data_IF_568291935626
#
_entry.id   IF_568291935626
#
_cell.length_a   1.000
_cell.length_b   1.000
_cell.length_c   1.000
_cell.angle_alpha   90.00
_cell.angle_beta   90.00
_cell.angle_gamma   90.00
#
_symmetry.space_group_name_H-M   'P 1'
#
loop_
_entity.id
_entity.type
_entity.pdbx_description
1 polymer ?
#
# COMPACT_ATOMS: atom_id res chain seq x y z
N UNK A 1 -16.11 -13.60 28.94
CA UNK A 1 -14.76 -14.05 28.50
C UNK A 1 -14.75 -14.12 27.19
N UNK A 2 -13.02 -13.81 27.07
CA UNK A 2 -12.67 -13.55 25.62
C UNK A 2 -12.45 -15.18 25.18
N UNK A 3 -12.45 -15.08 23.62
CA UNK A 3 -12.47 -16.38 23.04
C UNK A 3 -10.98 -16.39 22.26
N UNK A 4 -10.26 -17.32 21.99
CA UNK A 4 -9.32 -17.52 21.15
C UNK A 4 -9.47 -17.88 19.69
N UNK A 5 -9.84 -17.72 18.56
CA UNK A 5 -9.40 -18.66 17.59
C UNK A 5 -8.57 -19.54 17.49
N UNK A 6 -7.33 -18.95 17.63
CA UNK A 6 -6.14 -19.89 17.99
C UNK A 6 -5.90 -21.48 18.58
N UNK A 7 -6.74 -20.89 20.04
CA UNK A 7 -6.71 -22.27 21.08
C UNK A 7 -8.30 -22.53 20.88
N UNK A 8 -9.07 -22.46 20.30
CA UNK A 8 -10.41 -23.22 20.39
C UNK A 8 -10.82 -23.90 18.72
N UNK A 9 -10.24 -23.15 18.22
CA UNK A 9 -10.46 -24.24 16.67
C UNK A 9 -9.00 -24.49 15.88
N UNK A 10 -7.92 -24.26 16.08
CA UNK A 10 -6.79 -23.77 15.78
C UNK A 10 -6.97 -22.98 14.12
N UNK A 11 -5.65 -22.71 13.71
CA UNK A 11 -5.52 -22.07 12.75
C UNK A 11 -5.60 -23.02 11.72
N UNK A 12 -6.06 -22.93 10.35
CA UNK A 12 -6.75 -23.17 9.41
C UNK A 12 -5.42 -23.15 8.19
N UNK A 13 -4.68 -23.94 8.03
CA UNK A 13 -3.31 -23.83 7.46
C UNK A 13 -3.91 -24.52 5.28
N UNK A 14 -4.90 -25.00 5.40
CA UNK A 14 -5.14 -25.03 4.14
C UNK A 14 -6.44 -23.93 3.42
N UNK A 15 -6.56 -22.71 4.49
CA UNK A 15 -7.63 -21.63 4.02
C UNK A 15 -6.30 -21.11 2.72
N UNK A 16 -6.92 -20.83 1.77
CA UNK A 16 -6.63 -19.70 1.01
C UNK A 16 -5.65 -18.26 1.39
N UNK A 17 -5.94 -17.87 2.46
CA UNK A 17 -5.37 -16.37 3.37
C UNK A 17 -4.57 -16.97 4.19
N UNK A 18 -4.38 -18.45 4.52
CA UNK A 18 -2.90 -19.07 5.53
C UNK A 18 -1.97 -19.17 4.42
N UNK A 19 -2.40 -19.81 3.46
CA UNK A 19 -1.16 -20.27 2.08
C UNK A 19 -0.48 -18.79 1.98
N UNK A 20 -1.21 -17.64 1.83
CA UNK A 20 -0.82 -16.59 1.18
C UNK A 20 -0.08 -15.67 2.46
N UNK A 21 -0.62 -16.09 3.67
CA UNK A 21 0.66 -15.53 4.55
C UNK A 21 2.22 -16.06 4.84
N UNK A 22 1.93 -18.01 4.34
CA UNK A 22 2.93 -18.54 3.82
C UNK A 22 3.88 -17.90 3.12
N UNK A 23 3.24 -17.78 2.16
CA UNK A 23 4.21 -16.90 1.04
C UNK A 23 4.72 -16.07 1.20
N UNK A 24 3.94 -14.83 1.57
CA UNK A 24 4.64 -13.52 2.30
C UNK A 24 5.40 -13.54 3.17
N UNK A 25 5.41 -14.34 4.28
CA UNK A 25 6.70 -14.76 5.13
C UNK A 25 7.53 -15.15 4.10
N UNK A 26 8.24 -16.03 3.22
CA UNK A 26 8.85 -16.73 2.61
C UNK A 26 9.56 -15.57 1.46
N UNK A 27 8.82 -14.27 0.94
CA UNK A 27 9.32 -13.41 -0.27
C UNK A 27 9.12 -11.91 0.09
N UNK A 28 8.60 -11.91 1.01
CA UNK A 28 8.35 -10.62 1.58
C UNK A 28 9.47 -10.37 2.86
N UNK A 29 10.77 -10.96 2.03
CA UNK A 29 12.29 -10.50 2.74
C UNK A 29 13.14 -9.45 2.58
N UNK A 30 12.74 -8.47 1.46
CA UNK A 30 13.57 -8.08 0.89
C UNK A 30 13.34 -6.66 2.07
N UNK A 31 14.53 -5.87 1.56
CA UNK A 31 14.76 -4.61 2.39
C UNK A 31 15.05 -3.30 1.52
N UNK A 32 14.47 -2.42 1.45
CA UNK A 32 14.69 -0.69 0.71
C UNK A 32 16.10 -0.46 0.53
N UNK A 33 16.63 -1.00 2.12
CA UNK A 33 18.27 -0.51 2.40
C UNK A 33 18.93 -1.39 1.58
N UNK A 34 18.79 -2.41 0.96
CA UNK A 34 19.53 -3.38 0.30
C UNK A 34 19.48 -3.21 -1.46
N UNK A 35 19.02 -1.96 -1.75
CA UNK A 35 18.45 -1.31 -3.32
C UNK A 35 19.87 -0.71 -3.15
N UNK A 36 20.69 -1.13 -4.36
CA UNK A 36 21.60 0.04 -4.85
C UNK A 36 21.68 1.20 -5.18
N UNK A 37 21.21 1.83 -4.88
CA UNK A 37 20.98 3.43 -5.58
C UNK A 37 22.30 4.50 -6.22
N UNK A 38 23.50 3.71 -5.51
CA UNK A 38 24.43 4.44 -5.75
C UNK A 38 24.88 4.95 -7.95
N UNK A 39 24.28 4.66 -8.20
CA UNK A 39 23.79 5.58 -9.62
C UNK A 39 22.68 6.92 -10.01
N UNK A 40 21.70 6.08 -9.51
CA UNK A 40 20.30 7.04 -9.00
C UNK A 40 20.70 8.77 -9.19
N UNK A 41 21.35 9.00 -8.74
CA UNK A 41 21.61 10.76 -8.48
C UNK A 41 22.23 11.16 -9.59
N UNK A 42 23.64 10.41 -10.08
CA UNK A 42 23.99 10.70 -11.27
C UNK A 42 23.08 10.64 -12.37
N UNK A 43 22.24 9.53 -12.51
CA UNK A 43 21.11 9.42 -14.02
C UNK A 43 20.06 10.71 -13.92
N UNK A 44 19.60 10.33 -12.87
CA UNK A 44 18.76 11.65 -12.38
C UNK A 44 19.18 13.12 -12.78
N UNK A 45 20.53 13.28 -12.36
CA UNK A 45 21.42 14.64 -13.15
C UNK A 45 21.09 14.68 -14.50
N UNK A 46 21.51 13.46 -14.99
CA UNK A 46 21.61 13.48 -16.55
C UNK A 46 20.48 13.76 -16.93
N UNK A 47 19.43 13.63 -16.85
CA UNK A 47 18.12 14.06 -17.50
C UNK A 47 17.42 15.20 -17.75
N UNK A 48 16.94 15.34 -18.48
CA UNK A 48 16.50 16.57 -19.19
C UNK A 48 14.99 17.02 -18.13
N UNK A 49 14.92 18.37 -17.95
CA UNK A 49 13.74 19.34 -17.63
C UNK A 49 12.73 18.22 -17.03
N UNK A 50 11.85 18.09 -18.42
CA UNK A 50 11.20 17.34 -19.16
C UNK A 50 10.60 15.58 -18.05
N UNK A 51 12.10 15.50 -18.34
CA UNK A 51 11.95 14.08 -17.86
C UNK A 51 11.88 13.78 -16.26
N UNK A 52 12.90 15.05 -15.41
CA UNK A 52 12.67 14.98 -14.30
C UNK A 52 11.37 15.52 -13.52
N UNK A 53 10.92 16.05 -13.66
CA UNK A 53 9.33 16.87 -13.52
C UNK A 53 8.26 15.34 -13.74
N UNK A 54 8.45 14.37 -15.30
CA UNK A 54 7.35 13.52 -15.49
C UNK A 54 7.79 12.39 -14.40
N UNK A 55 9.03 11.80 -14.21
CA UNK A 55 9.48 10.71 -13.10
C UNK A 55 9.03 11.88 -11.45
N UNK A 56 9.13 13.04 -11.29
CA UNK A 56 8.95 13.64 -10.10
C UNK A 56 7.51 13.36 -9.72
N UNK A 57 6.62 13.46 -10.89
CA UNK A 57 5.17 13.68 -10.83
C UNK A 57 4.73 12.47 -10.01
N UNK A 58 5.47 10.99 -11.34
CA UNK A 58 4.80 9.67 -10.65
C UNK A 58 5.39 9.27 -9.24
N UNK A 59 6.84 9.48 -9.15
CA UNK A 59 7.40 9.49 -7.33
C UNK A 59 6.40 9.97 -6.35
N UNK A 60 5.83 11.19 -6.77
CA UNK A 60 4.89 12.05 -5.95
C UNK A 60 3.52 11.18 -5.75
N UNK A 61 2.80 10.68 -6.50
CA UNK A 61 1.68 10.02 -6.75
C UNK A 61 1.98 8.57 -5.91
N UNK A 62 3.17 8.11 -6.28
CA UNK A 62 3.14 6.53 -5.61
C UNK A 62 3.73 7.26 -3.83
N UNK A 63 4.68 7.73 -3.79
CA UNK A 63 4.62 8.07 -2.01
C UNK A 63 4.11 8.42 -1.29
N UNK A 64 3.10 9.32 -1.49
CA UNK A 64 1.86 9.82 -0.73
C UNK A 64 0.84 8.72 -0.97
N UNK A 65 0.40 7.79 -2.09
CA UNK A 65 -0.36 6.42 -2.07
C UNK A 65 0.22 5.54 -1.47
N UNK A 66 1.48 5.46 -0.68
CA UNK A 66 1.51 4.08 0.24
C UNK A 66 1.91 4.65 1.61
N UNK A 67 2.08 5.47 1.65
CA UNK A 67 1.31 6.11 2.80
C UNK A 67 0.12 6.24 3.07
N UNK A 68 -0.84 6.81 2.53
CA UNK A 68 -2.31 6.59 2.79
C UNK A 68 -3.27 5.30 2.53
N UNK A 69 -2.34 4.33 1.65
CA UNK A 69 -2.82 2.94 1.59
C UNK A 69 -1.75 2.18 2.95
N UNK A 70 -1.20 2.40 3.49
CA UNK A 70 0.02 2.14 4.92
C UNK A 70 -1.48 2.67 6.23
N UNK A 71 -2.09 3.84 6.07
CA UNK A 71 -3.45 4.29 7.07
C UNK A 71 -3.80 3.59 6.85
N UNK A 72 -4.84 3.40 5.47
CA UNK A 72 -6.36 3.61 5.38
C UNK A 72 -6.24 1.74 5.05
N UNK A 73 -5.56 0.83 5.00
CA UNK A 73 -5.55 -0.43 5.25
C UNK A 73 -6.31 -0.86 6.64
N UNK A 74 -5.84 0.03 8.14
CA UNK A 74 -5.80 -0.53 9.48
C UNK A 74 -7.63 -0.80 9.98
N UNK A 75 -8.51 -0.05 9.45
CA UNK A 75 -9.77 -0.20 9.53
C UNK A 75 -10.32 -1.13 8.69
N UNK A 76 -9.52 -1.98 7.41
CA UNK A 76 -10.14 -2.73 7.21
C UNK A 76 -9.56 -4.07 7.69
N UNK A 77 -8.30 -3.97 8.33
CA UNK A 77 -8.19 -5.59 9.14
C UNK A 77 -8.77 -5.15 10.46
N UNK A 78 -9.26 -3.75 11.14
CA UNK A 78 -9.95 -4.13 12.15
C UNK A 78 -11.78 -4.58 11.57
N UNK A 79 -11.65 -4.36 11.04
CA UNK A 79 -13.10 -5.29 10.19
C UNK A 79 -13.30 -6.68 9.96
N UNK A 80 -12.36 -6.76 9.48
CA UNK A 80 -12.11 -8.28 9.16
C UNK A 80 -11.51 -9.15 10.88
N UNK A 81 -10.73 -8.20 11.73
CA UNK A 81 -10.99 -9.04 13.43
C UNK A 81 -12.11 -9.44 13.87
N UNK A 82 -13.23 -8.90 13.20
CA UNK A 82 -14.48 -9.35 13.89
C UNK A 82 -15.28 -10.22 12.92
N UNK A 83 -15.02 -10.65 11.75
CA UNK A 83 -15.41 -11.71 11.07
C UNK A 83 -15.11 -13.03 12.05
N UNK A 84 -14.27 -13.10 12.45
CA UNK A 84 -13.82 -14.58 13.19
C UNK A 84 -12.97 -15.25 12.06
N UNK A 85 -12.70 -15.27 11.07
CA UNK A 85 -11.56 -15.25 10.34
C UNK A 85 -10.22 -14.69 10.87
N UNK A 86 -9.72 -15.43 11.32
CA UNK A 86 -8.50 -14.97 11.84
C UNK A 86 -7.02 -15.13 11.04
N UNK A 87 -6.93 -16.18 9.86
CA UNK A 87 -6.27 -15.89 8.91
C UNK A 87 -6.29 -15.27 7.72
N UNK A 88 -7.71 -14.35 7.88
CA UNK A 88 -7.27 -13.01 7.03
C UNK A 88 -6.64 -12.16 7.32
N UNK A 89 -7.08 -11.95 8.93
CA UNK A 89 -6.36 -10.82 9.51
C UNK A 89 -4.70 -11.24 9.78
N UNK A 90 -4.41 -12.82 9.67
CA UNK A 90 -3.14 -12.74 9.71
C UNK A 90 -2.23 -11.93 7.85
N UNK A 91 -3.27 -12.45 7.23
CA UNK A 91 -2.42 -12.35 6.03
C UNK A 91 -2.60 -10.41 5.68
N UNK A 92 -3.68 -9.97 6.36
CA UNK A 92 -3.40 -8.48 6.19
C UNK A 92 -2.41 -7.65 6.84
N UNK A 93 -1.87 -8.49 7.82
CA UNK A 93 -0.58 -7.99 8.23
C UNK A 93 0.53 -7.92 7.30
N UNK A 94 0.57 -8.65 6.71
CA UNK A 94 1.60 -8.83 5.56
C UNK A 94 1.62 -7.64 4.87
N UNK A 95 0.34 -7.41 4.28
CA UNK A 95 0.32 -6.06 3.66
C UNK A 95 0.31 -4.89 4.38
N UNK A 96 0.21 -4.56 5.52
CA UNK A 96 0.54 -3.37 6.22
C UNK A 96 1.61 -3.50 6.65
N UNK A 97 2.83 -4.57 6.49
CA UNK A 97 4.59 -4.38 6.40
C UNK A 97 4.81 -4.18 4.93
N UNK A 98 4.08 -4.62 4.04
CA UNK A 98 4.57 -4.87 2.82
C UNK A 98 4.52 -2.98 2.21
N UNK A 99 3.01 -1.96 2.46
CA UNK A 99 2.75 -1.09 2.34
C UNK A 99 3.80 -0.07 2.76
N UNK A 100 4.35 -0.30 4.45
CA UNK A 100 5.40 0.44 4.68
C UNK A 100 6.46 0.41 4.71
N UNK A 101 6.81 -0.59 3.62
CA UNK A 101 8.23 -1.09 3.03
C UNK A 101 8.11 0.00 1.98
N UNK A 102 7.52 -0.21 0.92
CA UNK A 102 6.92 0.85 -0.31
C UNK A 102 7.71 2.45 0.66
N UNK A 103 6.43 2.74 1.44
CA UNK A 103 6.85 3.93 2.03
C UNK A 103 8.44 4.51 2.54
N UNK A 104 8.92 3.24 2.78
CA UNK A 104 10.64 3.59 3.08
C UNK A 104 11.33 3.59 1.83
N UNK A 105 10.88 2.90 0.65
CA UNK A 105 12.02 2.76 -0.54
C UNK A 105 11.22 4.27 -0.97
N UNK A 106 10.48 4.73 -1.32
CA UNK A 106 10.26 5.77 -1.74
C UNK A 106 10.76 7.16 -1.32
N UNK A 107 11.03 7.27 -0.43
CA UNK A 107 11.81 7.97 0.91
C UNK A 107 13.39 7.99 0.68
N UNK A 108 13.47 6.85 -0.17
CA UNK A 108 15.37 6.71 0.04
C UNK A 108 15.55 7.07 -1.58
N UNK A 109 14.62 6.51 -2.41
CA UNK A 109 14.53 7.38 -3.61
C UNK A 109 14.84 9.01 -3.81
N UNK A 110 13.91 9.55 -2.98
CA UNK A 110 13.87 11.23 -2.79
C UNK A 110 14.87 12.00 -2.48
N UNK A 111 15.40 10.96 -1.20
CA UNK A 111 16.67 11.36 -0.66
C UNK A 111 17.62 10.96 -1.03
N UNK A 112 17.84 10.06 -2.26
CA UNK A 112 19.15 9.62 -3.22
C UNK A 112 19.25 10.87 -4.02
N UNK A 113 17.79 10.53 -5.01
CA UNK A 113 18.51 12.36 -6.36
C UNK A 113 18.25 13.39 -5.46
N UNK A 114 18.19 13.90 -4.14
CA UNK A 114 18.17 14.95 -3.36
C UNK A 114 17.15 16.22 -3.88
N UNK A 115 16.16 15.55 -4.13
CA UNK A 115 14.68 16.58 -4.04
C UNK A 115 14.30 16.65 -2.48
N UNK A 116 14.14 18.00 -2.03
CA UNK A 116 13.38 18.51 -1.08
C UNK A 116 12.14 19.19 -1.27
N UNK A 117 10.92 19.85 -0.57
CA UNK A 117 10.21 20.50 -0.47
C UNK A 117 8.65 19.67 -0.64
N UNK A 118 7.55 20.24 -0.83
CA UNK A 118 6.41 19.68 -0.44
C UNK A 118 5.92 19.11 -2.20
N UNK A 119 5.91 17.64 -2.35
CA UNK A 119 5.27 17.12 -2.90
C UNK A 119 3.97 17.10 -3.45
N UNK A 120 3.03 17.37 -2.61
CA UNK A 120 1.86 17.61 -2.38
C UNK A 120 1.52 18.39 -3.82
N UNK A 121 2.41 19.64 -4.06
CA UNK A 121 1.82 20.20 -5.46
C UNK A 121 1.67 19.41 -6.79
N UNK A 122 2.24 18.38 -6.43
CA UNK A 122 1.94 17.41 -8.03
C UNK A 122 0.66 16.74 -8.05
N UNK A 123 0.30 16.43 -7.20
CA UNK A 123 -1.12 15.99 -6.90
C UNK A 123 -2.27 16.30 -7.72
N UNK A 124 -2.58 15.66 -8.58
CA UNK A 124 -4.02 16.64 -9.48
C UNK A 124 -5.06 16.29 -8.96
N UNK A 125 -6.32 16.92 -9.40
CA UNK A 125 -7.78 16.91 -8.80
C UNK A 125 -8.03 15.41 -8.73
N UNK A 126 -7.68 14.28 -9.46
CA UNK A 126 -8.78 13.08 -9.75
C UNK A 126 -7.74 12.41 -8.56
N UNK A 127 -6.71 13.04 -8.75
CA UNK A 127 -5.64 12.15 -7.27
C UNK A 127 -6.33 12.14 -6.32
N UNK A 128 -6.37 13.63 -5.82
CA UNK A 128 -6.96 14.09 -4.58
C UNK A 128 -8.01 13.57 -4.39
N UNK A 129 -8.93 13.55 -5.06
CA UNK A 129 -10.39 13.00 -4.88
C UNK A 129 -10.50 11.35 -4.53
N UNK A 130 -9.24 10.45 -5.26
CA UNK A 130 -9.67 8.94 -4.67
C UNK A 130 -8.92 8.69 -3.58
N UNK A 131 -7.50 9.62 -3.13
CA UNK A 131 -6.84 9.23 -1.90
C UNK A 131 -7.37 10.05 -0.76
N UNK A 132 -7.61 11.48 -1.26
CA UNK A 132 -8.06 12.30 0.47
C UNK A 132 -9.09 12.31 0.77
N UNK A 133 -10.21 11.93 0.18
CA UNK A 133 -11.56 11.43 0.09
C UNK A 133 -11.99 10.09 -0.54
N UNK A 134 -11.82 9.42 -0.99
CA UNK A 134 -13.03 8.38 -1.53
C UNK A 134 -12.39 7.27 -0.83
N UNK A 135 -10.66 6.70 -0.69
CA UNK A 135 -10.17 5.65 -0.14
C UNK A 135 -10.30 5.94 1.47
N UNK A 136 -10.09 7.07 2.00
CA UNK A 136 -10.17 7.31 3.61
C UNK A 136 -11.54 7.19 4.05
N UNK A 137 -12.84 7.94 3.64
CA UNK A 137 -14.21 7.63 3.75
C UNK A 137 -14.92 6.47 3.87
N UNK A 138 -14.43 5.41 2.60
CA UNK A 138 -14.52 4.06 2.32
C UNK A 138 -14.03 3.21 3.39
N UNK A 139 -12.89 3.70 3.65
CA UNK A 139 -12.23 2.75 4.69
C UNK A 139 -12.38 3.10 6.24
N UNK A 140 -12.23 4.63 6.65
CA UNK A 140 -13.09 4.83 8.13
C UNK A 140 -14.29 4.61 8.23
N UNK A 141 -15.44 4.48 7.23
CA UNK A 141 -16.72 3.72 7.52
C UNK A 141 -16.65 2.09 8.18
N UNK A 142 -15.39 1.17 7.46
CA UNK A 142 -15.50 0.15 8.76
C UNK A 142 -14.97 0.37 10.16
N UNK A 143 -14.61 1.42 10.56
CA UNK A 143 -14.78 1.21 12.19
C UNK A 143 -16.00 1.43 12.66
N UNK A 144 -17.12 1.66 11.53
CA UNK A 144 -18.68 1.73 12.46
C UNK A 144 -19.57 0.70 12.08
N UNK A 145 -19.25 0.76 10.76
CA UNK A 145 -20.26 -0.44 9.80
C UNK A 145 -19.20 -1.47 9.07
N UNK A 146 -19.36 -2.90 9.35
CA UNK A 146 -18.81 -3.73 9.37
C UNK A 146 -19.15 -5.06 8.35
N UNK A 147 -20.59 -4.61 7.81
CA UNK A 147 -21.37 -4.77 7.05
C UNK A 147 -20.32 -5.53 5.72
N UNK A 148 -21.31 -6.84 5.42
CA UNK A 148 -20.46 -7.12 4.16
C UNK A 148 -20.44 -6.42 2.83
N UNK A 149 -21.58 -5.65 2.65
CA UNK A 149 -21.71 -4.52 1.72
C UNK A 149 -20.16 -3.53 1.89
N UNK A 150 -20.15 -2.77 3.38
CA UNK A 150 -19.11 -1.99 3.22
C UNK A 150 -17.47 -2.78 3.50
N UNK A 151 -17.24 -4.26 4.04
CA UNK A 151 -16.29 -4.62 3.40
C UNK A 151 -16.11 -4.63 1.95
N UNK A 152 -17.22 -5.08 0.94
CA UNK A 152 -16.77 -5.31 -0.40
C UNK A 152 -16.73 -3.62 -0.41
N UNK A 153 -17.19 -2.46 -0.47
CA UNK A 153 -16.84 -1.23 -1.10
C UNK A 153 -15.61 -0.94 -1.15
N UNK A 154 -14.95 -1.22 0.57
CA UNK A 154 -13.70 -0.57 0.79
C UNK A 154 -12.99 -1.65 -0.21
N UNK A 155 -12.77 -2.86 -0.38
CA UNK A 155 -11.95 -4.03 -1.44
C UNK A 155 -12.38 -3.35 -2.63
N UNK A 156 -13.50 -2.73 -3.29
CA UNK A 156 -13.29 -2.33 -4.42
C UNK A 156 -12.74 -1.03 -4.41
N UNK A 157 -12.78 -0.07 -3.75
CA UNK A 157 -12.17 1.24 -3.50
C UNK A 157 -10.07 0.81 -3.39
N UNK A 158 -9.97 0.02 -2.55
CA UNK A 158 -8.38 -0.08 -2.18
C UNK A 158 -8.14 -1.23 -3.58
N UNK A 159 -8.03 -2.42 -2.73
CA UNK A 159 -7.76 -3.60 -4.25
C UNK A 159 -7.91 -3.67 -5.49
N UNK A 160 -9.34 -3.09 -6.10
CA UNK A 160 -9.18 -2.96 -7.53
C UNK A 160 -8.68 -1.41 -8.23
N UNK A 161 -9.02 -0.44 -7.27
CA UNK A 161 -8.65 0.68 -8.18
C UNK A 161 -7.27 1.34 -7.67
N UNK A 162 -7.11 1.35 -6.37
CA UNK A 162 -5.62 1.75 -6.36
C UNK A 162 -4.71 0.94 -6.56
N UNK A 163 -4.82 -0.65 -6.32
CA UNK A 163 -4.02 -1.62 -6.24
C UNK A 163 -4.43 -1.76 -7.98
N UNK A 164 -5.47 -2.85 -8.18
CA UNK A 164 -5.41 -3.35 -9.14
C UNK A 164 -5.50 -2.36 -10.52
N UNK A 165 -5.56 -1.15 -10.34
CA UNK A 165 -5.56 -0.04 -11.73
C UNK A 165 -4.30 1.21 -11.54
N UNK A 166 -4.28 2.14 -10.52
CA UNK A 166 -3.39 2.63 -10.49
C UNK A 166 -1.89 2.18 -10.58
N UNK A 167 -1.47 1.35 -9.62
CA UNK A 167 -0.44 0.53 -8.97
C UNK A 167 0.05 -0.15 -10.71
N UNK A 168 -0.43 -0.64 -10.96
CA UNK A 168 -0.29 -1.56 -11.93
C UNK A 168 -0.09 -0.45 -13.46
N UNK A 169 -0.86 0.35 -13.49
CA UNK A 169 -0.28 1.30 -14.51
C UNK A 169 0.76 2.23 -14.17
N UNK A 170 1.27 2.71 -12.81
CA UNK A 170 2.35 3.01 -12.67
C UNK A 170 3.96 1.93 -12.79
N UNK A 171 3.62 0.99 -12.40
CA UNK A 171 4.45 0.16 -12.69
C UNK A 171 4.78 -0.15 -14.23
N UNK A 172 3.74 -0.13 -15.36
CA UNK A 172 4.26 -0.18 -16.26
C UNK A 172 4.93 1.13 -17.32
N UNK A 173 4.31 2.47 -16.74
CA UNK A 173 5.19 3.72 -16.95
C UNK A 173 6.48 3.71 -16.31
N UNK A 174 7.38 3.10 -15.47
CA UNK A 174 8.80 2.92 -15.16
C UNK A 174 9.46 2.05 -16.12
N UNK A 175 8.99 1.19 -16.54
CA UNK A 175 9.18 0.02 -17.64
C UNK A 175 9.36 1.13 -19.16
N UNK A 176 8.73 1.88 -19.60
CA UNK A 176 8.67 2.39 -20.81
C UNK A 176 9.61 3.87 -20.34
#
# INVERSE_FOLDING_TARGET
MRHYTSTTRGINRESLPFKLYEKAKKFGTWDPKNIDFSKDKEDWESLTDAQQQSLLTLIAFFYSAEEAVTNDILPLIYAISKTGHFEEEMYLTTFLFEEAKHTDFFSLVIQTIGIEGDLNSYHTAPYRKLFDELLPNTMERLLHDQSPKAIADAAVVYNMFAEGVLAETGYWTFYE
#
